data_IF_181970912943
#
_entry.id   IF_181970912943
#
_cell.length_a   1.000
_cell.length_b   1.000
_cell.length_c   1.000
_cell.angle_alpha   90.00
_cell.angle_beta   90.00
_cell.angle_gamma   90.00
#
_symmetry.space_group_name_H-M   'P 1'
#
loop_
_entity.id
_entity.type
_entity.pdbx_description
1 polymer ?
#
# COMPACT_ATOMS: atom_id res chain seq x y z
N UNK A 1 -3.19 -2.12 -6.43
CA UNK A 1 -1.89 -1.82 -7.63
C UNK A 1 -1.77 -0.42 -8.44
N UNK A 2 -2.58 -0.21 -9.18
CA UNK A 2 -2.76 1.41 -10.29
C UNK A 2 -2.69 2.80 -8.75
N UNK A 3 -3.79 2.71 -7.86
CA UNK A 3 -3.64 3.63 -7.62
C UNK A 3 -2.39 4.26 -6.77
N UNK A 4 -1.60 3.05 -6.20
CA UNK A 4 -0.12 3.27 -5.87
C UNK A 4 0.82 4.11 -6.83
N UNK A 5 0.89 3.51 -8.39
CA UNK A 5 1.56 4.19 -9.15
C UNK A 5 1.37 5.56 -9.41
N UNK A 6 0.39 5.80 -9.50
CA UNK A 6 -0.05 7.17 -9.75
C UNK A 6 -0.46 8.55 -9.08
N UNK A 7 -0.03 8.34 -7.52
CA UNK A 7 0.77 9.34 -6.51
C UNK A 7 2.21 9.76 -6.69
N UNK A 8 2.70 8.66 -6.84
CA UNK A 8 4.12 8.52 -6.66
C UNK A 8 4.77 8.87 -8.43
N UNK A 9 4.02 8.96 -9.08
CA UNK A 9 4.35 9.70 -11.02
C UNK A 9 3.60 11.06 -10.61
N UNK A 10 2.66 11.70 -10.09
CA UNK A 10 2.59 12.76 -9.45
C UNK A 10 3.51 13.54 -9.14
N UNK A 11 4.01 13.23 -8.09
CA UNK A 11 5.33 14.17 -7.37
C UNK A 11 6.20 13.97 -7.60
N UNK A 12 6.69 13.11 -8.76
CA UNK A 12 8.04 13.02 -9.84
C UNK A 12 7.68 14.22 -11.15
N UNK A 13 6.60 14.36 -10.93
CA UNK A 13 6.43 14.40 -12.29
C UNK A 13 5.98 14.22 -13.65
N UNK A 14 5.75 12.73 -13.64
CA UNK A 14 5.39 12.01 -14.98
C UNK A 14 3.82 12.40 -14.99
N UNK A 15 3.05 12.77 -14.94
CA UNK A 15 1.75 13.14 -15.20
C UNK A 15 1.39 14.95 -15.38
N UNK A 16 0.54 14.82 -16.40
CA UNK A 16 0.48 16.36 -17.15
C UNK A 16 -0.13 17.34 -16.32
N UNK A 17 -0.69 17.24 -14.75
CA UNK A 17 -1.12 17.69 -14.18
C UNK A 17 -0.18 17.97 -12.30
N UNK A 18 1.41 17.40 -12.89
CA UNK A 18 2.43 17.80 -11.85
C UNK A 18 2.59 19.05 -11.53
N UNK A 19 3.15 19.51 -10.73
CA UNK A 19 3.47 20.31 -10.02
C UNK A 19 5.27 20.53 -10.29
N UNK A 20 5.98 19.51 -10.29
CA UNK A 20 7.39 19.30 -10.03
C UNK A 20 7.70 18.55 -11.69
N UNK A 21 9.04 18.71 -11.98
CA UNK A 21 9.62 18.20 -13.25
C UNK A 21 10.92 17.54 -13.18
N UNK A 22 11.17 16.24 -12.14
CA UNK A 22 11.76 15.61 -11.88
C UNK A 22 12.30 14.31 -12.23
N UNK A 23 11.09 13.68 -13.00
CA UNK A 23 11.28 12.59 -13.81
C UNK A 23 12.32 12.38 -14.69
N UNK A 24 13.12 13.91 -15.22
CA UNK A 24 14.22 13.55 -16.40
C UNK A 24 15.25 13.10 -15.22
N UNK A 25 15.67 13.62 -14.23
CA UNK A 25 16.42 12.93 -12.75
C UNK A 25 16.77 11.68 -12.69
N UNK A 26 15.39 11.32 -12.33
CA UNK A 26 14.85 10.11 -11.92
C UNK A 26 15.60 9.17 -13.71
N UNK A 27 15.25 9.28 -14.26
CA UNK A 27 15.00 8.58 -15.57
C UNK A 27 16.59 8.46 -15.59
N UNK A 28 17.14 9.56 -15.45
CA UNK A 28 19.27 9.88 -15.57
C UNK A 28 19.59 8.73 -14.83
N UNK A 29 19.04 8.72 -13.50
CA UNK A 29 20.13 7.81 -12.07
C UNK A 29 19.29 6.71 -12.42
N UNK A 30 18.13 6.05 -12.87
CA UNK A 30 18.07 4.73 -13.17
C UNK A 30 18.75 4.32 -14.50
N UNK A 31 18.81 5.14 -15.48
CA UNK A 31 19.92 4.73 -16.74
C UNK A 31 21.59 4.36 -16.54
N UNK A 32 21.68 5.15 -14.80
CA UNK A 32 22.55 4.58 -14.18
C UNK A 32 23.26 3.46 -13.66
N UNK A 33 22.30 2.91 -13.93
CA UNK A 33 22.05 1.34 -13.23
C UNK A 33 22.08 1.83 -11.28
N UNK A 34 21.56 3.27 -11.09
CA UNK A 34 21.29 3.49 -9.70
C UNK A 34 20.38 2.91 -8.72
N UNK A 35 20.41 2.14 -7.75
CA UNK A 35 19.51 1.18 -7.15
C UNK A 35 18.40 2.21 -6.46
N UNK A 36 17.17 1.89 -6.43
CA UNK A 36 15.91 2.93 -6.67
C UNK A 36 16.02 3.62 -5.21
N UNK A 37 16.44 2.87 -3.82
CA UNK A 37 16.84 3.73 -2.64
C UNK A 37 17.32 4.51 -2.48
N UNK A 38 18.68 4.32 -3.41
CA UNK A 38 19.52 5.62 -3.53
C UNK A 38 18.87 6.75 -4.43
N UNK A 39 18.12 6.58 -4.99
CA UNK A 39 17.42 7.33 -5.59
C UNK A 39 16.54 8.16 -5.24
N UNK A 40 15.60 7.05 -3.76
CA UNK A 40 14.77 7.92 -3.09
C UNK A 40 15.24 8.84 -2.25
N UNK A 41 16.69 8.19 -1.49
CA UNK A 41 17.43 9.00 -0.71
C UNK A 41 18.20 10.94 -1.59
N UNK A 42 18.06 10.75 -2.99
CA UNK A 42 18.61 11.60 -3.36
C UNK A 42 17.01 12.42 -4.08
N UNK A 43 16.14 12.07 -4.32
CA UNK A 43 14.59 12.72 -4.09
C UNK A 43 14.04 13.45 -2.93
N UNK A 44 14.38 12.71 -1.66
CA UNK A 44 14.38 13.18 -0.55
C UNK A 44 15.26 14.38 -0.13
N UNK A 45 15.84 14.78 -0.39
CA UNK A 45 16.75 15.74 -0.68
C UNK A 45 15.78 17.10 -1.69
N UNK A 46 15.60 17.20 -2.32
CA UNK A 46 14.54 18.28 -3.09
C UNK A 46 12.80 18.14 -3.19
N UNK A 47 12.70 17.23 -2.68
CA UNK A 47 10.87 16.99 -1.96
C UNK A 47 11.12 15.70 -1.28
N UNK A 48 10.76 15.92 0.06
CA UNK A 48 10.53 15.25 1.22
C UNK A 48 9.33 14.06 1.30
N UNK A 49 8.26 15.00 0.37
CA UNK A 49 7.11 14.37 0.26
C UNK A 49 7.15 13.26 -0.32
N UNK A 50 8.23 12.76 -1.44
CA UNK A 50 8.29 11.62 -2.57
C UNK A 50 8.77 10.61 -1.62
N UNK A 51 9.22 10.55 -0.83
CA UNK A 51 9.96 9.31 0.20
C UNK A 51 8.55 9.13 1.59
N UNK A 52 8.24 10.14 1.85
CA UNK A 52 7.25 10.05 3.04
C UNK A 52 5.78 8.99 2.21
N UNK A 53 5.67 8.92 1.18
CA UNK A 53 5.00 8.50 0.40
C UNK A 53 4.15 6.40 1.05
N UNK A 54 3.77 6.54 1.97
CA UNK A 54 3.37 5.16 2.81
C UNK A 54 2.39 5.15 1.72
N UNK A 55 2.44 3.60 1.46
CA UNK A 55 1.40 2.43 0.61
C UNK A 55 1.32 1.76 1.16
N UNK A 56 -0.17 1.79 1.78
CA UNK A 56 -0.27 0.19 2.62
C UNK A 56 0.09 -0.87 2.19
N UNK A 57 0.99 -1.70 2.81
CA UNK A 57 1.46 -3.15 1.84
C UNK A 57 0.02 -3.33 1.95
N UNK A 58 -0.24 -4.19 0.44
CA UNK A 58 -1.64 -5.08 0.44
C UNK A 58 -0.99 -6.52 1.57
N UNK A 59 -1.96 -6.89 2.28
CA UNK A 59 -1.91 -7.61 3.17
C UNK A 59 -1.51 -9.25 2.52
N UNK A 60 -0.14 -9.75 3.08
CA UNK A 60 0.06 -11.26 2.75
C UNK A 60 -0.72 -12.06 2.97
N UNK A 61 -1.85 -12.42 2.91
CA UNK A 61 -2.72 -13.56 3.13
C UNK A 61 -2.52 -14.98 2.91
N UNK A 62 -1.07 -15.11 2.27
CA UNK A 62 -0.79 -16.38 2.98
C UNK A 62 -0.19 -16.61 3.53
N UNK A 63 0.52 -15.76 4.33
CA UNK A 63 1.70 -15.70 5.26
C UNK A 63 0.75 -14.78 6.85
N UNK A 64 -0.91 -14.17 6.92
CA UNK A 64 -0.90 -13.47 7.64
C UNK A 64 -1.48 -14.44 8.69
N UNK A 65 -1.30 -14.45 10.05
CA UNK A 65 -2.07 -14.87 10.92
C UNK A 65 -2.90 -14.25 12.16
N UNK A 66 -3.91 -14.21 11.78
CA UNK A 66 -5.18 -13.21 11.80
C UNK A 66 -5.10 -13.21 13.59
N UNK A 67 -4.76 -14.71 14.06
CA UNK A 67 -4.99 -14.64 15.29
C UNK A 67 -3.71 -13.90 16.36
N UNK A 68 -2.59 -13.19 15.82
CA UNK A 68 -1.58 -12.41 16.07
C UNK A 68 -2.10 -11.14 16.23
N UNK A 69 -2.99 -9.95 15.05
CA UNK A 69 -3.63 -9.01 14.99
C UNK A 69 -4.38 -8.39 15.67
N UNK A 70 -4.71 -6.88 15.63
CA UNK A 70 -5.34 -6.17 17.07
C UNK A 70 -6.22 -6.50 16.44
N UNK A 71 -7.72 -6.14 17.32
CA UNK A 71 -8.86 -5.92 16.98
C UNK A 71 -9.41 -4.91 16.40
N UNK A 72 -8.30 -3.58 16.22
CA UNK A 72 -8.21 -2.72 15.44
C UNK A 72 -8.34 -2.90 13.88
N UNK A 73 -7.10 -3.78 13.68
CA UNK A 73 -6.35 -4.47 12.39
C UNK A 73 -7.63 -5.35 11.81
N UNK A 74 -8.08 -5.84 12.71
CA UNK A 74 -9.53 -6.80 12.17
C UNK A 74 -10.46 -6.14 11.39
N UNK A 75 -10.85 -5.27 12.09
CA UNK A 75 -11.89 -4.27 12.04
C UNK A 75 -11.30 -3.15 10.58
N UNK A 76 -10.49 -3.23 10.59
CA UNK A 76 -9.93 -2.30 9.31
C UNK A 76 -10.01 -3.28 7.98
N UNK A 77 -9.70 -4.24 7.93
CA UNK A 77 -9.71 -5.02 7.26
C UNK A 77 -11.42 -5.61 6.56
N UNK A 78 -12.34 -5.48 7.21
CA UNK A 78 -13.59 -5.77 7.46
C UNK A 78 -14.12 -3.97 6.30
N UNK A 79 -13.77 -3.30 7.14
CA UNK A 79 -13.92 -1.74 6.54
C UNK A 79 -13.70 -1.62 5.27
N UNK A 80 -12.17 -1.88 4.85
CA UNK A 80 -11.57 -1.69 3.43
C UNK A 80 -12.50 -2.99 2.62
N UNK A 81 -13.00 -4.23 3.11
CA UNK A 81 -13.99 -4.87 2.11
C UNK A 81 -15.39 -4.45 1.94
N UNK A 82 -15.77 -3.17 2.43
CA UNK A 82 -17.12 -2.59 2.89
C UNK A 82 -17.76 -3.52 4.03
N UNK A 83 -17.14 -4.79 4.84
CA UNK A 83 -18.06 -4.93 5.29
C UNK A 83 -17.80 -4.74 6.74
N UNK A 84 -18.98 -4.68 7.66
CA UNK A 84 -19.13 -4.46 9.46
C UNK A 84 -20.04 -5.94 10.10
N UNK A 85 -19.48 -5.75 10.91
CA UNK A 85 -19.30 -7.20 11.96
C UNK A 85 -20.68 -6.49 13.02
N UNK A 86 -21.63 -5.96 12.88
CA UNK A 86 -22.59 -6.04 13.87
C UNK A 86 -23.29 -7.13 14.43
N UNK A 87 -22.72 -7.03 15.78
CA UNK A 87 -22.43 -8.13 17.07
C UNK A 87 -21.26 -8.81 17.46
N UNK A 88 -19.97 -8.42 16.59
CA UNK A 88 -18.28 -8.91 17.24
C UNK A 88 -18.37 -8.73 18.12
N UNK A 89 -18.36 -9.16 19.36
CA UNK A 89 -17.49 -8.61 20.83
C UNK A 89 -16.37 -9.20 20.99
N UNK A 90 -16.01 -10.08 20.37
CA UNK A 90 -14.86 -11.23 20.75
C UNK A 90 -13.86 -10.87 19.72
N UNK A 91 -12.60 -11.59 19.80
CA UNK A 91 -11.28 -11.24 18.87
C UNK A 91 -11.59 -12.54 17.68
N UNK A 92 -11.96 -13.82 17.98
CA UNK A 92 -12.40 -14.95 17.78
C UNK A 92 -13.65 -14.65 16.56
N UNK A 93 -14.26 -13.79 16.57
CA UNK A 93 -15.63 -13.71 16.03
C UNK A 93 -15.54 -13.11 14.62
N UNK A 94 -14.21 -11.64 14.79
CA UNK A 94 -13.58 -10.80 14.01
C UNK A 94 -12.81 -11.77 12.83
N UNK A 95 -12.03 -13.34 13.24
CA UNK A 95 -11.21 -13.85 13.03
C UNK A 95 -11.93 -14.37 11.95
N UNK A 96 -12.77 -15.27 12.28
CA UNK A 96 -13.89 -16.04 11.67
C UNK A 96 -14.56 -15.64 10.85
N UNK A 97 -15.37 -14.03 10.72
CA UNK A 97 -15.80 -13.19 9.88
C UNK A 97 -14.81 -13.20 8.62
N UNK A 98 -13.72 -12.70 9.19
CA UNK A 98 -12.54 -12.24 8.06
C UNK A 98 -12.46 -14.20 6.96
N UNK A 99 -12.18 -14.93 7.42
CA UNK A 99 -11.71 -16.04 7.14
C UNK A 99 -12.71 -16.56 6.23
N UNK A 100 -14.01 -16.45 6.89
CA UNK A 100 -15.34 -16.49 5.57
C UNK A 100 -15.64 -15.70 4.45
N UNK A 101 -15.00 -14.56 4.46
CA UNK A 101 -14.84 -13.44 3.50
C UNK A 101 -13.72 -13.20 2.62
N UNK A 102 -12.88 -14.01 3.37
CA UNK A 102 -11.24 -14.29 2.53
C UNK A 102 -11.52 -15.01 1.20
N UNK A 103 -12.19 -16.02 0.84
CA UNK A 103 -12.30 -15.95 -0.27
C UNK A 103 -13.07 -15.46 -1.51
N UNK A 104 -13.39 -14.62 -1.19
CA UNK A 104 -14.49 -13.13 -1.65
C UNK A 104 -13.49 -12.43 -2.08
N UNK A 105 -12.90 -11.83 -1.64
CA UNK A 105 -11.96 -10.42 -1.96
C UNK A 105 -10.60 -11.08 -2.31
N UNK A 106 -10.47 -11.98 -1.32
CA UNK A 106 -8.85 -12.25 -1.93
C UNK A 106 -8.89 -13.22 -2.73
N UNK A 107 -8.74 -13.17 -3.75
CA UNK A 107 -8.32 -14.09 -5.19
C UNK A 107 -7.08 -14.44 -4.88
N UNK A 108 -6.52 -15.72 -4.70
CA UNK A 108 -5.48 -16.18 -4.55
C UNK A 108 -5.24 -16.38 -5.74
N UNK A 109 -3.93 -15.51 -6.19
CA UNK A 109 -3.58 -15.87 -7.76
C UNK A 109 -2.98 -17.17 -7.34
N UNK A 110 -3.04 -18.25 -8.08
CA UNK A 110 -2.02 -19.19 -8.07
C UNK A 110 -1.38 -19.27 -9.10
#
# INVERSE_FOLDING_TARGET
MYKYISVTCFYIGALPESATSIMGDVSKQLSWSMPPEKVCDKLKSKDAQICELKYDKPLDWSKIDLKKMRVKELKNILNEWGEDCKGCTEKSEFVKRIEELKPKYVKEEL
#
